data_IF_616257145954
#
_entry.id   IF_616257145954
#
_cell.length_a   1.000
_cell.length_b   1.000
_cell.length_c   1.000
_cell.angle_alpha   90.00
_cell.angle_beta   90.00
_cell.angle_gamma   90.00
#
_symmetry.space_group_name_H-M   'P 1'
#
loop_
_entity.id
_entity.type
_entity.pdbx_description
1 polymer ?
#
# COMPACT_ATOMS: atom_id res chain seq x y z
N UNK A 1 40.44 -8.99 19.37
CA UNK A 1 39.18 -7.83 19.31
C UNK A 1 39.72 -6.81 19.11
N UNK A 2 40.14 -6.05 20.00
CA UNK A 2 40.18 -4.56 20.15
C UNK A 2 40.88 -3.84 18.89
N UNK A 3 42.22 -4.36 18.21
CA UNK A 3 42.74 -3.86 16.96
C UNK A 3 41.38 -3.75 15.78
N UNK A 4 40.27 -4.47 15.34
CA UNK A 4 39.67 -3.79 14.58
C UNK A 4 38.30 -2.73 15.03
N UNK A 5 37.67 -2.62 16.24
CA UNK A 5 37.14 -1.52 17.14
C UNK A 5 38.55 -0.51 16.84
N UNK A 6 39.79 -0.25 16.89
CA UNK A 6 40.37 0.84 17.01
C UNK A 6 40.98 1.08 15.40
N UNK A 7 40.94 0.29 14.67
CA UNK A 7 40.84 -0.01 13.20
C UNK A 7 39.67 0.61 12.43
N UNK A 8 38.70 0.68 12.86
CA UNK A 8 37.28 1.25 12.25
C UNK A 8 37.43 2.64 12.85
N UNK A 9 37.52 3.17 14.14
CA UNK A 9 37.78 4.32 14.56
C UNK A 9 38.84 5.32 13.69
N UNK A 10 40.03 4.65 13.05
CA UNK A 10 41.16 4.94 11.96
C UNK A 10 40.36 5.60 10.88
N UNK A 11 39.82 4.32 10.44
CA UNK A 11 39.41 4.37 9.52
C UNK A 11 38.11 5.82 9.03
N UNK A 12 37.03 5.48 9.86
CA UNK A 12 36.55 7.21 10.01
C UNK A 12 36.96 8.34 9.95
N UNK A 13 37.75 8.49 10.37
CA UNK A 13 38.95 9.42 10.70
C UNK A 13 39.48 9.53 9.12
N UNK A 14 39.62 8.72 8.39
CA UNK A 14 39.81 8.95 6.89
C UNK A 14 38.98 9.15 6.36
N UNK A 15 37.56 9.70 6.05
CA UNK A 15 36.61 9.81 5.45
C UNK A 15 36.74 10.62 4.51
N UNK A 16 36.66 11.17 3.63
CA UNK A 16 37.02 12.26 2.74
C UNK A 16 37.92 11.88 1.73
N UNK A 17 39.39 11.37 2.62
CA UNK A 17 40.39 10.84 1.97
C UNK A 17 40.67 9.76 1.31
N UNK A 18 40.15 8.54 1.66
CA UNK A 18 40.11 7.30 1.65
C UNK A 18 39.39 6.77 0.60
N UNK A 19 38.94 6.15 -0.36
CA UNK A 19 37.97 5.74 -1.31
C UNK A 19 37.01 4.22 -0.63
N UNK A 20 35.86 4.84 -0.35
CA UNK A 20 34.87 4.25 0.84
C UNK A 20 34.61 2.54 0.16
N UNK A 21 34.77 2.13 -1.07
CA UNK A 21 35.42 1.04 -1.35
C UNK A 21 36.00 -0.09 -0.76
N UNK A 22 37.15 0.47 -0.50
CA UNK A 22 38.49 -0.10 -0.19
C UNK A 22 38.19 -0.58 1.07
N UNK A 23 37.45 0.52 2.44
CA UNK A 23 37.19 -0.02 3.59
C UNK A 23 35.66 -0.58 3.69
N UNK A 24 34.93 -0.79 2.90
CA UNK A 24 33.50 -1.43 3.08
C UNK A 24 34.29 -3.37 2.39
N UNK A 25 35.07 -3.44 1.54
CA UNK A 25 35.61 -4.69 1.27
C UNK A 25 36.82 -5.53 2.25
N UNK A 26 36.95 -4.43 3.08
CA UNK A 26 37.33 -5.13 4.46
C UNK A 26 36.41 -5.58 5.57
N UNK A 27 35.79 -5.01 5.65
CA UNK A 27 34.76 -4.88 6.81
C UNK A 27 33.02 -5.97 6.00
N UNK A 28 33.73 -6.57 5.24
CA UNK A 28 32.32 -6.94 4.55
C UNK A 28 32.20 -8.64 4.87
N UNK A 29 33.06 -8.87 5.90
CA UNK A 29 32.85 -10.41 6.42
C UNK A 29 31.86 -10.36 7.34
N UNK A 30 30.54 -10.99 7.39
CA UNK A 30 29.47 -11.13 8.32
C UNK A 30 29.91 -11.39 9.61
N UNK A 31 31.56 -11.50 10.23
CA UNK A 31 31.94 -11.13 11.69
C UNK A 31 32.71 -9.72 12.12
N UNK A 32 31.71 -9.19 11.06
CA UNK A 32 32.18 -7.13 10.86
C UNK A 32 31.18 -6.83 10.77
N UNK A 33 29.86 -7.14 10.66
CA UNK A 33 29.12 -6.16 10.14
C UNK A 33 28.84 -4.73 11.40
N UNK A 34 28.74 -4.93 12.41
CA UNK A 34 28.90 -3.78 13.57
C UNK A 34 29.99 -2.36 13.22
N UNK A 35 31.29 -3.00 12.73
CA UNK A 35 32.13 -1.93 12.08
C UNK A 35 31.61 -1.38 10.85
N UNK A 36 31.09 -2.40 9.64
CA UNK A 36 31.11 -1.46 8.79
C UNK A 36 29.71 -0.79 8.64
N UNK A 37 28.61 -1.07 9.86
CA UNK A 37 27.62 -0.13 10.26
C UNK A 37 27.82 0.62 10.44
N UNK A 38 29.08 0.91 11.57
CA UNK A 38 29.32 2.11 12.12
C UNK A 38 30.65 2.93 10.84
N UNK A 39 31.38 2.28 10.51
CA UNK A 39 31.77 3.19 9.38
C UNK A 39 30.80 3.65 8.35
N UNK A 40 29.94 3.16 7.80
CA UNK A 40 28.41 3.78 6.76
C UNK A 40 27.96 5.08 7.20
N UNK A 41 27.58 4.59 8.83
CA UNK A 41 26.75 5.60 9.44
C UNK A 41 27.56 6.71 9.75
N UNK A 42 29.10 6.56 9.77
CA UNK A 42 29.91 8.26 10.10
C UNK A 42 29.83 8.83 8.40
N UNK A 43 30.34 7.73 7.21
CA UNK A 43 30.27 7.99 5.96
C UNK A 43 28.69 8.90 5.50
N UNK A 44 27.82 8.60 6.12
CA UNK A 44 26.47 9.42 6.14
C UNK A 44 26.37 10.57 6.90
N UNK A 45 27.22 10.70 7.91
CA UNK A 45 27.16 11.89 8.63
C UNK A 45 27.81 12.78 8.17
N UNK A 46 29.04 12.69 7.44
CA UNK A 46 29.59 12.90 6.65
C UNK A 46 29.20 13.45 5.22
N UNK A 47 28.03 13.26 4.89
CA UNK A 47 27.43 13.30 3.62
C UNK A 47 28.22 13.10 2.50
N UNK A 48 29.02 11.91 2.45
CA UNK A 48 29.75 11.43 1.41
C UNK A 48 29.11 9.64 0.67
N UNK A 49 28.27 9.24 1.18
CA UNK A 49 27.36 8.18 1.13
C UNK A 49 26.59 8.22 -0.45
N UNK A 50 26.94 7.55 -1.00
CA UNK A 50 26.32 7.60 -2.56
C UNK A 50 25.02 6.05 -1.68
N UNK A 51 24.12 6.37 -2.78
CA UNK A 51 22.75 4.91 -2.93
C UNK A 51 23.23 3.91 -2.85
N UNK A 52 24.11 2.92 -3.09
CA UNK A 52 25.22 1.90 -3.02
C UNK A 52 25.50 1.16 -1.46
N UNK A 53 26.02 2.73 -0.92
CA UNK A 53 26.64 2.19 0.75
C UNK A 53 25.48 2.46 1.58
N UNK A 54 24.57 3.16 1.21
CA UNK A 54 23.16 3.59 1.64
C UNK A 54 21.90 1.73 1.84
N UNK A 55 21.56 1.28 1.00
CA UNK A 55 21.42 0.01 0.38
C UNK A 55 22.24 -0.86 1.20
N UNK A 56 23.56 -1.13 1.44
CA UNK A 56 24.51 -1.62 1.87
C UNK A 56 24.15 -1.32 3.52
N UNK A 57 24.39 -0.56 4.05
CA UNK A 57 24.08 0.18 5.35
C UNK A 57 22.38 -0.48 6.12
N UNK A 58 21.73 -0.46 5.13
CA UNK A 58 20.08 -0.91 5.25
C UNK A 58 20.35 -2.16 5.37
N UNK A 59 20.90 -2.84 4.78
CA UNK A 59 21.33 -4.63 4.75
C UNK A 59 21.95 -5.13 5.95
N UNK A 60 22.65 -4.17 6.15
CA UNK A 60 23.44 -4.66 7.80
C UNK A 60 22.76 -4.24 8.62
N UNK A 61 22.06 -2.76 8.51
CA UNK A 61 20.89 -3.12 9.89
C UNK A 61 20.04 -4.37 10.19
N UNK A 62 19.58 -4.58 8.79
CA UNK A 62 18.41 -5.73 9.12
C UNK A 62 19.10 -7.05 9.64
N UNK A 63 20.48 -7.46 9.53
CA UNK A 63 21.29 -8.29 9.93
C UNK A 63 21.45 -8.38 11.60
N UNK A 64 20.99 -6.79 12.39
CA UNK A 64 21.30 -6.80 13.71
C UNK A 64 19.70 -6.87 14.60
N UNK A 65 19.52 -7.54 15.62
CA UNK A 65 18.77 -8.13 17.04
C UNK A 65 18.01 -6.49 16.76
N UNK A 66 18.41 -5.37 16.85
CA UNK A 66 17.70 -3.93 17.17
C UNK A 66 17.55 -3.20 15.98
N UNK A 67 17.84 -4.11 14.54
CA UNK A 67 17.11 -3.31 13.36
C UNK A 67 16.23 -1.88 13.20
N UNK A 68 15.38 -2.42 13.82
CA UNK A 68 13.79 -1.45 13.66
C UNK A 68 14.15 0.13 14.40
N UNK A 69 14.72 0.00 15.60
CA UNK A 69 15.04 1.02 16.14
C UNK A 69 16.47 1.76 15.75
N UNK A 70 17.21 1.00 15.15
CA UNK A 70 18.28 1.44 13.87
C UNK A 70 17.89 2.19 12.96
N UNK A 71 17.21 1.46 11.84
CA UNK A 71 16.53 1.80 10.86
C UNK A 71 15.41 3.14 11.17
N UNK A 72 14.54 3.01 12.71
CA UNK A 72 14.16 4.25 12.19
C UNK A 72 14.36 5.71 13.10
N UNK A 73 16.22 5.44 13.59
CA UNK A 73 16.73 6.30 14.27
C UNK A 73 17.84 6.79 13.36
N UNK A 74 17.74 5.67 12.13
CA UNK A 74 18.45 6.18 11.12
C UNK A 74 17.89 7.25 10.01
N UNK A 75 16.08 6.77 10.02
CA UNK A 75 15.61 7.51 9.02
C UNK A 75 15.31 8.92 9.91
N UNK A 76 14.46 9.04 11.28
CA UNK A 76 14.81 9.86 11.91
C UNK A 76 15.55 11.00 12.40
N UNK A 77 16.86 10.69 12.22
CA UNK A 77 17.59 11.26 12.83
C UNK A 77 17.94 12.55 11.68
N UNK A 78 17.12 12.57 10.61
CA UNK A 78 17.41 13.36 9.21
C UNK A 78 16.07 13.62 9.24
N UNK A 79 14.86 13.53 10.02
CA UNK A 79 13.77 14.65 10.52
C UNK A 79 13.66 15.84 11.26
N UNK A 80 15.42 16.12 11.81
CA UNK A 80 15.72 17.35 12.68
C UNK A 80 16.32 18.38 12.19
N UNK A 81 16.52 17.78 10.67
CA UNK A 81 17.02 19.59 10.51
C UNK A 81 16.26 20.26 9.89
N UNK A 82 15.26 21.52 10.22
CA UNK A 82 15.08 22.40 9.55
C UNK A 82 15.96 23.15 8.73
N UNK A 83 15.58 23.76 7.63
CA UNK A 83 16.88 24.76 7.09
C UNK A 83 18.03 24.35 6.88
N UNK A 84 17.91 24.16 5.27
CA UNK A 84 18.78 25.35 4.53
C UNK A 84 18.90 24.25 3.03
N UNK A 85 18.40 25.10 1.77
CA UNK A 85 18.92 24.64 0.72
C UNK A 85 20.48 24.31 0.12
N UNK A 86 20.47 22.92 0.16
CA UNK A 86 21.76 22.23 -0.71
C UNK A 86 21.83 20.46 -0.33
N UNK A 87 21.57 19.72 -1.43
CA UNK A 87 21.40 18.53 -1.97
C UNK A 87 21.15 17.98 -0.66
N UNK A 88 19.53 17.84 -0.02
CA UNK A 88 19.01 16.82 0.92
C UNK A 88 19.51 15.17 0.54
N UNK A 89 20.28 14.62 0.96
CA UNK A 89 20.17 13.21 1.30
C UNK A 89 19.34 12.91 2.10
N UNK A 90 17.84 13.08 0.88
CA UNK A 90 16.62 12.55 1.65
C UNK A 90 16.67 11.40 1.55
N UNK A 91 17.00 10.69 2.48
CA UNK A 91 16.90 9.40 2.58
C UNK A 91 15.90 8.57 2.27
N UNK A 92 15.34 8.28 1.07
CA UNK A 92 13.84 8.09 0.33
C UNK A 92 13.51 6.81 1.81
N UNK A 93 12.46 7.10 2.33
CA UNK A 93 11.78 6.24 2.83
C UNK A 93 11.14 4.95 2.25
N UNK A 94 10.93 5.04 1.02
CA UNK A 94 10.54 4.20 0.38
C UNK A 94 12.10 3.09 -0.29
N UNK A 95 13.31 3.52 -0.48
CA UNK A 95 14.14 2.74 -0.36
C UNK A 95 14.31 1.67 0.73
N UNK A 96 14.26 2.46 1.71
CA UNK A 96 14.50 1.46 3.08
C UNK A 96 13.65 0.62 3.08
N UNK A 97 12.18 0.74 2.90
CA UNK A 97 10.64 -0.02 2.58
C UNK A 97 11.04 -1.50 1.61
N UNK A 98 11.89 -1.37 0.42
CA UNK A 98 11.69 -1.73 -0.50
C UNK A 98 13.06 -2.21 -0.35
N UNK A 99 14.34 -2.18 0.55
CA UNK A 99 15.17 -3.04 0.77
C UNK A 99 14.66 -4.39 2.27
N UNK A 100 13.97 -3.58 3.10
CA UNK A 100 13.81 -4.35 3.96
C UNK A 100 12.70 -6.02 3.39
N UNK A 101 12.04 -5.44 2.44
CA UNK A 101 10.86 -6.16 1.68
C UNK A 101 11.78 -7.17 1.04
N UNK A 102 12.81 -6.68 -0.24
CA UNK A 102 13.97 -7.80 -0.65
C UNK A 102 14.88 -8.32 0.16
N UNK A 103 14.84 -8.15 1.38
CA UNK A 103 15.48 -9.51 2.57
C UNK A 103 14.34 -9.90 3.17
N UNK A 104 13.37 -10.32 2.58
CA UNK A 104 11.87 -10.55 3.66
C UNK A 104 11.52 -10.06 5.37
N UNK A 105 12.04 -8.94 5.57
CA UNK A 105 11.61 -8.26 6.87
C UNK A 105 10.53 -7.96 6.69
N UNK A 106 9.41 -8.33 5.95
CA UNK A 106 8.16 -7.97 5.85
C UNK A 106 7.40 -7.03 7.06
N UNK A 107 7.60 -7.43 8.45
CA UNK A 107 6.84 -6.40 9.67
C UNK A 107 7.95 -5.62 10.02
N UNK A 108 8.79 -5.00 9.53
CA UNK A 108 9.89 -3.95 9.45
C UNK A 108 9.51 -2.54 8.57
N UNK A 109 9.05 -3.62 6.98
CA UNK A 109 8.90 -2.68 6.13
C UNK A 109 7.24 -2.60 6.30
N UNK A 110 6.39 -3.22 6.73
CA UNK A 110 5.01 -2.76 7.62
C UNK A 110 5.17 -1.95 8.06
N UNK A 111 5.98 -1.90 9.41
CA UNK A 111 6.28 -0.95 10.46
C UNK A 111 6.44 0.38 10.12
N UNK A 112 7.67 0.91 9.40
CA UNK A 112 8.06 1.92 8.18
C UNK A 112 7.00 2.26 7.30
N UNK A 113 6.33 1.74 6.84
CA UNK A 113 5.16 2.02 5.38
C UNK A 113 3.91 2.62 6.34
N UNK A 114 3.73 1.98 7.43
CA UNK A 114 2.19 2.85 8.42
C UNK A 114 3.00 3.77 9.06
N UNK A 115 4.39 4.08 9.67
CA UNK A 115 4.89 5.49 10.71
C UNK A 115 5.13 6.50 9.49
N UNK A 116 5.57 6.37 7.91
CA UNK A 116 5.78 7.25 7.52
C UNK A 116 4.56 7.48 6.17
N UNK A 117 3.22 6.86 6.45
CA UNK A 117 2.28 6.88 5.72
C UNK A 117 2.26 6.31 3.84
N UNK A 118 3.51 5.26 4.00
CA UNK A 118 3.56 4.90 2.86
C UNK A 118 2.32 3.49 2.40
N UNK A 119 1.16 4.44 2.14
CA UNK A 119 -0.18 3.12 2.06
C UNK A 119 -0.06 2.46 0.99
N UNK A 120 0.73 2.53 0.06
CA UNK A 120 0.42 1.59 -1.41
C UNK A 120 1.32 0.61 -1.26
N UNK A 121 2.53 0.96 -0.43
CA UNK A 121 3.57 0.09 0.01
C UNK A 121 2.84 -1.11 1.21
N UNK A 122 2.81 -0.40 2.05
CA UNK A 122 2.18 -1.42 2.86
C UNK A 122 0.49 -2.40 2.84
N UNK A 123 0.32 -1.63 1.26
CA UNK A 123 -1.35 -2.89 1.30
C UNK A 123 -0.14 -3.81 0.02
N UNK A 124 0.36 -3.25 -0.64
CA UNK A 124 1.18 -4.54 -0.98
C UNK A 124 2.30 -5.26 -0.44
N UNK A 125 2.54 -5.00 0.66
CA UNK A 125 3.51 -6.25 1.23
C UNK A 125 2.21 -6.75 1.99
N UNK A 126 1.34 -6.17 2.00
CA UNK A 126 0.39 -7.27 3.12
C UNK A 126 -0.47 -8.29 2.01
N UNK A 127 -0.76 -8.01 0.43
CA UNK A 127 -1.08 -9.00 -0.42
C UNK A 127 -0.59 -9.61 -1.17
N UNK A 128 0.73 -9.12 -1.50
CA UNK A 128 1.59 -9.76 -2.40
C UNK A 128 2.44 -11.13 -1.64
N UNK A 129 3.44 -10.40 -0.17
CA UNK A 129 3.98 -11.23 0.51
C UNK A 129 3.27 -11.99 1.45
N UNK A 130 2.66 -11.12 2.58
CA UNK A 130 1.93 -11.89 3.75
C UNK A 130 0.87 -12.62 3.18
N UNK A 131 0.04 -12.13 1.85
CA UNK A 131 -1.41 -12.95 1.36
C UNK A 131 -1.88 -12.35 2.84
N UNK A 132 -1.94 -11.84 3.74
CA UNK A 132 -2.78 -11.11 4.81
C UNK A 132 -3.86 -10.14 4.17
N UNK A 133 -5.12 -10.42 3.74
CA UNK A 133 -6.20 -10.07 3.39
C UNK A 133 -6.53 -9.04 4.03
N UNK A 134 -6.86 -9.71 5.17
CA UNK A 134 -7.88 -9.39 6.59
C UNK A 134 -7.08 -7.99 6.79
N UNK A 135 -5.35 -8.13 7.26
CA UNK A 135 -5.26 -6.87 7.96
C UNK A 135 -4.71 -5.76 6.47
N UNK A 136 -4.85 -5.82 5.50
CA UNK A 136 -4.53 -5.24 4.45
C UNK A 136 -6.09 -4.37 4.67
N UNK A 137 -7.57 -5.14 4.08
CA UNK A 137 -8.35 -4.17 4.38
C UNK A 137 -8.90 -3.70 5.78
N UNK A 138 -8.55 -4.24 6.69
CA UNK A 138 -8.51 -3.49 8.07
C UNK A 138 -7.72 -2.04 8.00
N UNK A 139 -6.64 -2.32 7.38
CA UNK A 139 -5.62 -0.78 7.06
C UNK A 139 -6.50 -0.21 6.24
N UNK A 140 -6.78 -0.30 4.93
CA UNK A 140 -7.75 0.53 4.07
C UNK A 140 -9.12 1.01 4.95
N UNK A 141 -9.48 0.18 5.72
CA UNK A 141 -10.35 1.00 6.40
C UNK A 141 -10.19 1.99 7.43
N UNK A 142 -9.01 2.62 7.91
CA UNK A 142 -8.41 3.34 8.55
C UNK A 142 -7.92 4.82 7.84
N UNK A 143 -8.07 4.50 6.28
CA UNK A 143 -7.56 5.66 5.27
C UNK A 143 -8.67 6.78 4.92
N UNK A 144 -8.06 7.75 4.68
CA UNK A 144 -8.99 8.62 4.06
C UNK A 144 -9.64 8.57 2.53
N UNK A 145 -10.45 8.93 1.89
CA UNK A 145 -11.13 8.51 1.09
C UNK A 145 -10.48 8.37 -0.57
N UNK A 146 -9.49 9.29 -0.39
CA UNK A 146 -8.21 9.18 -1.49
C UNK A 146 -7.67 8.31 -1.50
N UNK A 147 -6.68 8.33 -0.38
CA UNK A 147 -6.10 7.22 -0.22
C UNK A 147 -6.87 5.86 -0.83
N UNK A 148 -7.88 5.18 0.44
CA UNK A 148 -8.64 4.28 0.16
C UNK A 148 -9.18 4.10 -1.56
N UNK A 149 -9.40 5.03 -1.90
CA UNK A 149 -10.17 4.88 -3.30
C UNK A 149 -9.04 4.40 -3.94
N UNK A 150 -7.41 4.84 -4.24
CA UNK A 150 -6.62 4.71 -4.98
C UNK A 150 -6.11 3.24 -4.41
N UNK A 151 -6.34 3.11 -3.13
CA UNK A 151 -5.67 1.23 -2.98
C UNK A 151 -6.65 0.48 -3.50
N UNK A 152 -8.11 0.52 -3.34
CA UNK A 152 -8.74 -0.20 -4.05
C UNK A 152 -8.79 -0.18 -5.83
N UNK A 153 -8.43 0.94 -6.40
CA UNK A 153 -7.75 0.94 -7.67
C UNK A 153 -6.54 0.05 -7.90
N UNK A 154 -5.90 -0.12 -6.86
CA UNK A 154 -4.29 -0.96 -7.16
C UNK A 154 -4.73 -2.31 -6.85
N UNK A 155 -5.12 -2.38 -5.49
CA UNK A 155 -5.45 -3.97 -5.47
C UNK A 155 -6.88 -4.34 -5.58
N UNK A 156 -7.61 -3.77 -5.65
CA UNK A 156 -9.50 -4.91 -5.63
C UNK A 156 -9.35 -5.63 -6.51
N UNK A 157 -8.72 -5.63 -7.57
CA UNK A 157 -9.20 -7.20 -7.84
C UNK A 157 -8.85 -8.13 -6.98
N UNK A 158 -7.55 -8.27 -6.60
CA UNK A 158 -6.76 -9.19 -5.76
C UNK A 158 -8.09 -9.72 -4.45
N UNK A 159 -8.18 -8.35 -4.06
CA UNK A 159 -9.19 -8.16 -2.30
C UNK A 159 -10.36 -8.47 -2.97
N UNK A 160 -11.39 -8.61 -4.02
CA UNK A 160 -12.70 -9.24 -4.37
C UNK A 160 -11.95 -10.56 -4.68
N UNK A 161 -11.64 -10.84 -5.17
CA UNK A 161 -11.08 -11.92 -5.58
C UNK A 161 -11.17 -13.28 -4.32
N UNK A 162 -9.91 -12.79 -3.55
CA UNK A 162 -9.90 -13.52 -2.20
C UNK A 162 -10.74 -13.21 -1.36
N UNK A 163 -11.28 -11.94 -0.98
CA UNK A 163 -12.15 -11.50 0.52
C UNK A 163 -13.29 -10.72 -0.26
N UNK A 164 -14.43 -11.31 -1.05
CA UNK A 164 -15.32 -10.43 -1.59
C UNK A 164 -16.46 -9.91 -1.04
N UNK A 165 -16.81 -10.31 -0.21
CA UNK A 165 -17.87 -10.19 0.93
C UNK A 165 -17.25 -8.71 1.79
N UNK A 166 -16.14 -8.83 2.57
CA UNK A 166 -15.60 -8.27 3.17
C UNK A 166 -15.15 -6.42 2.20
N UNK A 167 -14.78 -7.05 0.92
CA UNK A 167 -14.26 -5.86 0.01
C UNK A 167 -15.55 -4.69 0.12
N UNK A 168 -16.79 -5.24 -0.64
CA UNK A 168 -17.71 -5.15 -1.58
C UNK A 168 -18.32 -4.00 0.14
N UNK A 169 -17.75 -4.79 1.70
CA UNK A 169 -18.53 -4.35 2.51
C UNK A 169 -17.57 -2.82 2.43
N UNK A 170 -16.48 -2.58 2.68
CA UNK A 170 -15.65 -1.74 3.12
C UNK A 170 -15.75 -0.35 1.66
N UNK A 171 -16.01 -1.15 -0.10
CA UNK A 171 -16.38 -0.01 -0.92
C UNK A 171 -17.88 0.59 -0.53
N UNK A 172 -18.33 -0.03 0.04
CA UNK A 172 -19.82 0.55 0.34
C UNK A 172 -19.81 1.31 1.50
N UNK A 173 -18.69 1.55 2.51
CA UNK A 173 -18.67 2.78 3.61
C UNK A 173 -17.65 3.62 2.99
N UNK A 174 -16.83 3.61 1.85
CA UNK A 174 -16.07 4.93 1.81
C UNK A 174 -17.25 6.19 1.65
N UNK A 175 -18.44 6.38 1.37
CA UNK A 175 -19.15 7.74 1.65
C UNK A 175 -18.55 8.20 0.54
N UNK A 176 -18.83 8.02 -0.43
CA UNK A 176 -18.16 9.44 -1.05
C UNK A 176 -18.88 10.88 -0.98
N UNK A 177 -18.72 12.13 -1.50
CA UNK A 177 -19.61 13.47 -1.26
C UNK A 177 -20.07 13.26 -2.73
N UNK A 178 -21.20 14.15 -3.25
CA UNK A 178 -21.11 14.35 -4.59
C UNK A 178 -20.19 14.50 -5.41
N UNK A 179 -19.08 15.49 -5.39
CA UNK A 179 -18.61 16.14 -5.88
C UNK A 179 -16.99 15.31 -6.46
N UNK A 180 -16.93 14.06 -5.20
CA UNK A 180 -16.48 13.04 -5.48
C UNK A 180 -16.34 12.21 -6.44
N UNK A 181 -17.78 11.75 -5.99
CA UNK A 181 -19.10 11.33 -7.32
C UNK A 181 -18.53 11.41 -8.75
N UNK A 182 -18.65 12.31 -8.58
CA UNK A 182 -18.50 13.03 -9.96
C UNK A 182 -17.14 12.93 -10.47
N UNK A 183 -16.07 13.59 -9.68
CA UNK A 183 -14.90 13.68 -10.12
C UNK A 183 -13.82 12.23 -10.31
N UNK A 184 -14.20 11.45 -9.76
CA UNK A 184 -13.65 9.67 -9.81
C UNK A 184 -14.97 8.65 -10.26
N UNK A 185 -16.03 8.88 -10.97
CA UNK A 185 -16.41 8.63 -11.93
C UNK A 185 -17.31 7.19 -11.17
N UNK A 186 -17.99 7.32 -9.90
CA UNK A 186 -18.57 6.48 -9.16
C UNK A 186 -19.95 6.14 -9.61
N UNK A 187 -20.40 4.99 -9.30
CA UNK A 187 -19.57 3.69 -8.93
C UNK A 187 -18.86 2.97 -10.18
N UNK A 188 -18.99 3.50 -11.57
CA UNK A 188 -18.64 3.50 -12.84
C UNK A 188 -17.07 2.36 -13.19
N UNK A 189 -16.50 3.24 -12.54
CA UNK A 189 -14.98 3.32 -13.04
C UNK A 189 -14.90 2.03 -11.69
N UNK A 190 -15.06 1.64 -10.67
CA UNK A 190 -14.92 0.62 -9.97
C UNK A 190 -15.56 -0.83 -10.47
N UNK A 191 -16.69 -1.27 -11.23
CA UNK A 191 -17.04 -2.16 -11.69
C UNK A 191 -16.16 -3.44 -12.23
N UNK A 192 -15.11 -2.78 -13.01
CA UNK A 192 -14.06 -4.02 -13.78
C UNK A 192 -13.46 -4.52 -12.56
N UNK A 193 -13.38 -4.13 -11.24
CA UNK A 193 -12.97 -4.58 -10.13
C UNK A 193 -13.53 -6.23 -9.73
N UNK A 194 -15.15 -6.25 -10.41
CA UNK A 194 -16.17 -7.40 -10.06
C UNK A 194 -15.84 -8.58 -10.78
N UNK A 195 -14.98 -8.43 -11.70
CA UNK A 195 -15.35 -9.47 -13.38
C UNK A 195 -15.26 -10.82 -13.17
N UNK A 196 -15.00 -11.26 -11.56
CA UNK A 196 -15.84 -12.57 -11.43
C UNK A 196 -16.89 -13.11 -10.00
N UNK A 197 -17.24 -12.01 -9.81
CA UNK A 197 -18.24 -11.71 -8.59
C UNK A 197 -19.50 -10.87 -8.53
N UNK A 198 -20.69 -11.77 -9.59
CA UNK A 198 -21.78 -10.76 -10.06
C UNK A 198 -22.75 -10.47 -8.89
N UNK A 199 -23.08 -10.88 -7.87
CA UNK A 199 -23.58 -11.76 -6.74
C UNK A 199 -22.59 -9.80 -5.36
N UNK A 200 -21.86 -9.76 -5.64
CA UNK A 200 -21.22 -8.54 -4.65
C UNK A 200 -21.33 -7.64 -5.65
N UNK A 201 -21.01 -7.19 -6.88
CA UNK A 201 -21.17 -6.21 -8.04
C UNK A 201 -22.78 -5.99 -7.76
N UNK A 202 -23.36 -6.85 -8.11
CA UNK A 202 -25.12 -6.40 -7.91
C UNK A 202 -25.22 -5.69 -6.84
N UNK A 203 -24.31 -6.18 -5.57
CA UNK A 203 -25.09 -5.57 -3.78
C UNK A 203 -24.22 -4.37 -3.93
N UNK A 204 -22.99 -4.06 -4.45
CA UNK A 204 -22.44 -2.71 -4.43
C UNK A 204 -23.03 -1.84 -5.65
N UNK A 205 -23.71 -2.50 -6.45
CA UNK A 205 -24.53 -0.97 -7.39
C UNK A 205 -25.98 -0.65 -6.87
N UNK A 206 -26.66 -1.72 -6.00
CA UNK A 206 -27.65 -1.60 -5.45
C UNK A 206 -27.87 -0.57 -4.32
N UNK A 207 -26.45 -0.72 -3.60
CA UNK A 207 -26.06 0.04 -2.51
C UNK A 207 -25.66 1.90 -3.22
N UNK A 208 -25.22 1.84 -4.24
CA UNK A 208 -25.09 2.90 -4.96
C UNK A 208 -26.59 3.37 -5.45
N UNK A 209 -27.07 3.16 -6.21
CA UNK A 209 -28.44 3.45 -6.49
C UNK A 209 -29.26 4.05 -5.40
N UNK A 210 -29.22 3.54 -3.77
CA UNK A 210 -29.92 3.89 -2.95
C UNK A 210 -29.56 5.27 -2.28
N UNK A 211 -27.61 5.22 -2.12
CA UNK A 211 -27.23 6.53 -1.81
C UNK A 211 -26.66 7.34 -2.30
N UNK A 212 -26.36 6.91 -3.40
CA UNK A 212 -26.07 8.23 -4.54
C UNK A 212 -27.02 9.32 -5.21
N UNK A 213 -26.70 10.44 -5.16
CA UNK A 213 -27.69 11.28 -6.07
C UNK A 213 -27.80 10.90 -7.35
N UNK A 214 -29.25 10.74 -7.29
CA UNK A 214 -29.77 10.02 -8.69
C UNK A 214 -29.45 10.96 -10.23
N UNK A 215 -29.14 12.43 -9.82
CA UNK A 215 -28.35 12.82 -11.21
C UNK A 215 -26.58 12.18 -11.20
N UNK A 216 -25.96 11.82 -10.64
CA UNK A 216 -24.93 11.25 -10.84
C UNK A 216 -24.27 10.28 -11.24
N UNK A 217 -25.36 9.12 -11.29
CA UNK A 217 -25.70 7.88 -11.87
C UNK A 217 -25.69 7.67 -13.40
N UNK A 218 -24.58 6.99 -14.28
CA UNK A 218 -25.04 6.74 -15.51
C UNK A 218 -25.90 5.55 -15.66
N UNK A 219 -26.59 5.87 -17.02
CA UNK A 219 -27.77 4.89 -17.37
C UNK A 219 -26.86 3.29 -17.39
N UNK A 220 -25.57 3.52 -17.67
CA UNK A 220 -24.70 1.96 -17.67
C UNK A 220 -24.38 1.34 -16.30
N UNK A 221 -25.24 1.99 -14.94
CA UNK A 221 -25.40 1.39 -13.74
C UNK A 221 -26.38 0.69 -14.08
N UNK A 222 -27.66 1.37 -14.30
CA UNK A 222 -28.81 0.49 -14.06
C UNK A 222 -28.85 -0.77 -15.59
N UNK A 223 -28.38 -0.75 -16.52
CA UNK A 223 -28.33 -1.29 -17.44
C UNK A 223 -27.30 -2.42 -16.67
N UNK A 224 -26.22 -2.42 -16.02
CA UNK A 224 -25.46 -3.44 -15.71
C UNK A 224 -26.33 -4.12 -14.42
N UNK A 225 -27.07 -3.44 -13.88
CA UNK A 225 -28.04 -4.42 -12.83
C UNK A 225 -28.89 -4.64 -13.56
N UNK A 226 -29.45 -4.49 -14.26
CA UNK A 226 -30.94 -4.97 -15.29
C UNK A 226 -29.98 -6.42 -15.52
N UNK A 227 -28.62 -6.51 -16.19
CA UNK A 227 -28.11 -7.51 -17.13
C UNK A 227 -27.80 -8.70 -16.24
N UNK A 228 -27.09 -7.95 -14.59
CA UNK A 228 -26.82 -9.07 -13.55
C UNK A 228 -28.11 -9.80 -13.02
N UNK A 229 -29.25 -8.68 -13.00
CA UNK A 229 -30.77 -9.34 -12.74
C UNK A 229 -31.37 -10.20 -13.32
N UNK A 230 -31.11 -10.02 -14.98
CA UNK A 230 -31.81 -10.63 -15.95
C UNK A 230 -30.92 -12.41 -15.94
N UNK A 231 -29.43 -12.25 -15.44
CA UNK A 231 -28.78 -13.43 -15.97
C UNK A 231 -29.46 -14.44 -14.72
N UNK A 232 -29.78 -14.03 -13.40
CA UNK A 232 -30.16 -14.41 -12.25
C UNK A 232 -31.14 -15.12 -12.14
N UNK A 233 -32.18 -14.17 -12.68
CA UNK A 233 -33.49 -14.78 -12.85
C UNK A 233 -33.38 -15.81 -13.70
N UNK A 234 -32.65 -15.67 -14.56
CA UNK A 234 -32.63 -17.18 -15.85
C UNK A 234 -31.61 -18.56 -15.20
N UNK A 235 -30.98 -18.51 -14.11
CA UNK A 235 -30.58 -19.42 -13.70
C UNK A 235 -31.22 -20.18 -12.18
N UNK A 236 -32.18 -18.64 -11.92
CA UNK A 236 -32.68 -19.51 -10.90
C UNK A 236 -34.12 -20.57 -10.96
N UNK A 237 -34.04 -21.64 -10.57
CA UNK A 237 -35.06 -22.34 -10.96
C UNK A 237 -36.36 -22.00 -9.89
N UNK A 238 -36.64 -21.61 -8.85
CA UNK A 238 -37.42 -21.42 -7.21
C UNK A 238 -38.24 -19.96 -7.97
N UNK A 239 -39.70 -20.16 -8.16
CA UNK A 239 -40.66 -19.52 -8.33
C UNK A 239 -40.56 -18.22 -7.93
N UNK A 240 -40.46 -18.85 -6.30
CA UNK A 240 -40.43 -17.57 -5.53
C UNK A 240 -39.30 -16.04 -5.40
N UNK A 241 -38.53 -17.13 -5.64
CA UNK A 241 -36.98 -15.81 -6.03
C UNK A 241 -37.16 -15.30 -7.34
N UNK A 242 -37.43 -16.26 -8.19
CA UNK A 242 -38.04 -15.38 -9.60
C UNK A 242 -39.05 -14.28 -9.66
N UNK A 243 -40.11 -14.64 -9.07
CA UNK A 243 -41.27 -13.34 -8.77
C UNK A 243 -40.43 -12.04 -8.04
N UNK A 244 -39.53 -12.49 -7.09
CA UNK A 244 -38.81 -11.50 -6.09
C UNK A 244 -37.99 -10.47 -7.29
N UNK A 245 -37.12 -11.04 -8.28
CA UNK A 245 -36.45 -10.80 -9.18
C UNK A 245 -37.06 -9.90 -10.19
N UNK A 246 -38.07 -10.25 -10.64
CA UNK A 246 -39.24 -9.68 -11.57
C UNK A 246 -39.68 -8.39 -10.79
N UNK A 247 -39.73 -8.42 -9.72
CA UNK A 247 -40.41 -7.02 -8.82
C UNK A 247 -39.54 -5.93 -8.67
N UNK A 248 -37.97 -6.85 -8.52
CA UNK A 248 -36.66 -5.62 -8.44
C UNK A 248 -36.55 -4.87 -10.01
N UNK A 249 -37.07 -5.86 -11.16
CA UNK A 249 -36.43 -5.30 -12.26
C UNK A 249 -37.62 -4.26 -12.72
N UNK A 250 -39.00 -4.72 -12.36
CA UNK A 250 -40.01 -3.43 -12.74
C UNK A 250 -39.92 -2.44 -11.76
N UNK A 251 -39.18 -2.42 -10.74
CA UNK A 251 -39.45 -1.35 -9.87
C UNK A 251 -38.31 -0.43 -10.50
N UNK A 252 -36.62 -0.68 -10.53
CA UNK A 252 -36.21 -0.26 -11.60
C UNK A 252 -35.95 0.11 -12.65
N UNK A 253 -36.97 -0.45 -13.66
CA UNK A 253 -37.35 -0.20 -14.59
C UNK A 253 -38.43 1.37 -14.97
N UNK A 254 -39.01 1.79 -13.46
CA UNK A 254 -39.67 2.92 -12.87
C UNK A 254 -38.86 3.54 -12.90
N UNK A 255 -37.28 3.43 -11.76
CA UNK A 255 -36.78 4.57 -11.21
C UNK A 255 -36.22 4.82 -12.71
N UNK A 256 -35.70 4.36 -13.46
CA UNK A 256 -34.88 4.71 -14.93
C UNK A 256 -35.59 5.35 -15.76
N UNK A 257 -36.51 5.23 -15.59
CA UNK A 257 -37.43 6.46 -16.71
C UNK A 257 -37.63 7.66 -16.03
N UNK A 258 -37.23 7.92 -14.99
CA UNK A 258 -37.61 9.38 -14.22
C UNK A 258 -36.53 9.97 -14.13
N UNK A 259 -35.28 9.40 -14.45
CA UNK A 259 -34.10 10.25 -14.90
C UNK A 259 -33.89 10.75 -16.23
#
# INVERSE_FOLDING_TARGET
>A
KNEYETATDQYCKTIGFLEPSYVIKKFLDSQHIDHLTRYLEELHREKLANTDHTTLLLNCYTKHPDRINRLAKFIGLNETSPSTSDVELSFDVDIAIDVCRQANYFDEALALSAKYRRHDKYIKIQIENKKDYDKALTYIQTLKFDDALQAFRNYGKSLIKEQPILTTKLLKQLNPTPQQIEQEQLPESLINLFMNNPDELLDYLEYAVKQYPKDHLATTVYDTILELLLQKYNKTNDKKENDRISNQILTLLKDSKVN
#
